data_IF_108407901863
#
_entry.id   IF_108407901863
#
_cell.length_a   1.000
_cell.length_b   1.000
_cell.length_c   1.000
_cell.angle_alpha   90.00
_cell.angle_beta   90.00
_cell.angle_gamma   90.00
#
_symmetry.space_group_name_H-M   'P 1'
#
loop_
_entity.id
_entity.type
_entity.pdbx_description
1 polymer ?
#
# COMPACT_ATOMS: atom_id res chain seq x y z
N UNK A 1 -6.42 21.65 -22.76
CA UNK A 1 -7.37 20.60 -21.34
C UNK A 1 -7.09 21.08 -20.57
N UNK A 2 -7.14 21.24 -19.19
CA UNK A 2 -7.26 21.87 -17.95
C UNK A 2 -6.72 20.65 -17.08
N UNK A 3 -5.54 20.43 -16.95
CA UNK A 3 -5.31 19.24 -16.02
C UNK A 3 -5.61 19.68 -14.98
N UNK A 4 -6.40 18.93 -14.32
CA UNK A 4 -7.59 19.13 -12.84
C UNK A 4 -6.11 18.51 -12.17
N UNK A 5 -5.99 19.43 -11.32
CA UNK A 5 -5.05 19.15 -9.97
C UNK A 5 -5.25 17.57 -9.67
N UNK A 6 -6.39 16.83 -9.80
CA UNK A 6 -6.60 15.05 -9.20
C UNK A 6 -5.74 14.10 -10.06
N UNK A 7 -5.12 15.01 -11.48
CA UNK A 7 -4.57 14.08 -12.13
C UNK A 7 -3.25 14.12 -12.10
N UNK A 8 -2.31 13.14 -11.81
CA UNK A 8 -0.53 13.61 -11.06
C UNK A 8 0.38 13.57 -12.56
N UNK A 9 0.41 14.32 -12.84
CA UNK A 9 1.95 15.07 -14.04
C UNK A 9 2.85 13.89 -13.55
N UNK A 10 3.22 12.95 -14.90
CA UNK A 10 4.69 12.05 -15.38
C UNK A 10 4.09 10.62 -14.65
N UNK A 11 2.60 10.50 -13.60
CA UNK A 11 2.56 9.06 -13.25
C UNK A 11 2.27 8.17 -14.30
N UNK A 12 2.63 6.78 -14.91
CA UNK A 12 2.03 5.96 -15.35
C UNK A 12 0.32 5.74 -14.97
N UNK A 13 -0.49 5.12 -15.83
CA UNK A 13 -1.69 4.40 -16.05
C UNK A 13 -1.83 3.64 -17.10
N UNK A 14 -2.92 2.42 -16.65
CA UNK A 14 -3.52 1.36 -17.53
C UNK A 14 -4.80 1.57 -17.99
N UNK A 15 -5.50 2.02 -17.49
CA UNK A 15 -7.10 2.41 -17.12
C UNK A 15 -7.21 4.33 -16.94
N UNK A 16 -7.80 4.83 -17.69
CA UNK A 16 -8.35 6.19 -18.19
C UNK A 16 -9.55 6.50 -16.71
N UNK A 17 -9.57 7.42 -16.64
CA UNK A 17 -10.98 7.81 -15.49
C UNK A 17 -12.04 7.23 -15.70
N UNK A 18 -12.44 6.73 -16.89
CA UNK A 18 -13.31 6.59 -17.04
C UNK A 18 -13.38 4.69 -16.81
N UNK A 19 -12.27 4.59 -16.96
CA UNK A 19 -11.72 2.56 -16.94
C UNK A 19 -11.86 1.72 -18.23
N UNK A 20 -11.72 2.72 -19.17
CA UNK A 20 -11.24 2.43 -20.95
C UNK A 20 -9.60 2.07 -20.33
N UNK A 21 -9.11 1.23 -21.84
CA UNK A 21 -7.47 1.10 -21.10
C UNK A 21 -6.99 2.34 -22.02
N UNK A 22 -5.87 2.73 -21.24
CA UNK A 22 -5.44 4.31 -21.79
C UNK A 22 -4.75 4.10 -23.37
N UNK A 23 -4.02 5.26 -23.85
CA UNK A 23 -2.82 4.80 -24.97
C UNK A 23 -1.55 4.52 -24.88
N UNK A 24 -1.25 3.73 -25.77
CA UNK A 24 0.02 2.66 -25.77
C UNK A 24 0.10 1.50 -25.03
N UNK A 25 1.16 1.15 -24.54
CA UNK A 25 1.54 -0.46 -23.95
C UNK A 25 0.12 -0.16 -22.81
N UNK A 26 -0.72 -0.68 -23.20
CA UNK A 26 -2.09 -0.66 -21.73
C UNK A 26 -2.29 -2.32 -21.67
N UNK A 27 -1.39 -3.22 -22.16
CA UNK A 27 -1.89 -4.68 -22.08
C UNK A 27 -2.15 -4.80 -20.59
N UNK A 28 -3.22 -5.37 -20.15
CA UNK A 28 -3.39 -5.51 -18.91
C UNK A 28 -3.04 -6.67 -18.91
N UNK A 29 -2.88 -7.95 -19.52
CA UNK A 29 -2.17 -9.22 -19.82
C UNK A 29 -2.64 -10.17 -19.35
N UNK A 30 -1.83 -10.93 -18.23
CA UNK A 30 -2.62 -11.56 -16.93
C UNK A 30 -2.72 -10.87 -15.44
N UNK A 31 -2.84 -9.79 -15.59
CA UNK A 31 -3.11 -8.85 -13.97
C UNK A 31 -4.61 -9.84 -13.70
N UNK A 32 -4.19 -10.46 -12.40
CA UNK A 32 -5.56 -10.85 -11.96
C UNK A 32 -6.97 -9.78 -11.08
N UNK A 33 -7.03 -8.54 -12.26
CA UNK A 33 -7.77 -8.27 -11.96
C UNK A 33 -9.40 -8.24 -10.92
N UNK A 34 -9.97 -9.71 -11.54
CA UNK A 34 -10.65 -9.61 -10.25
C UNK A 34 -10.09 -10.22 -8.80
N UNK A 35 -9.22 -10.33 -8.60
CA UNK A 35 -8.34 -10.91 -7.36
C UNK A 35 -7.84 -9.20 -6.66
N UNK A 36 -7.68 -8.37 -7.76
CA UNK A 36 -7.03 -7.17 -7.34
C UNK A 36 -7.90 -6.04 -7.15
N UNK A 37 -9.66 -6.15 -7.67
CA UNK A 37 -10.72 -5.64 -7.20
C UNK A 37 -11.15 -6.11 -5.64
N UNK A 38 -11.28 -7.70 -5.69
CA UNK A 38 -11.46 -7.98 -4.18
C UNK A 38 -10.39 -7.68 -3.03
N UNK A 39 -9.05 -7.14 -3.09
CA UNK A 39 -8.18 -6.64 -2.48
C UNK A 39 -8.70 -5.78 -2.13
N UNK A 40 -9.05 -4.50 -3.40
CA UNK A 40 -9.20 -3.11 -3.15
C UNK A 40 -10.55 -2.63 -2.17
N UNK A 41 -11.45 -3.84 -2.15
CA UNK A 41 -12.70 -3.75 -1.52
C UNK A 41 -12.66 -3.91 -0.39
N UNK A 42 -11.94 -5.01 0.13
CA UNK A 42 -11.32 -5.76 1.37
C UNK A 42 -10.73 -4.98 1.59
N UNK A 43 -9.64 -4.35 1.70
CA UNK A 43 -8.84 -2.80 2.29
C UNK A 43 -9.96 -1.97 2.52
N UNK A 44 -11.22 -1.33 1.80
CA UNK A 44 -12.01 -0.18 2.28
C UNK A 44 -12.74 -0.68 3.27
N UNK A 45 -13.38 -1.96 3.07
CA UNK A 45 -14.01 -2.69 3.87
C UNK A 45 -13.82 -2.90 5.20
N UNK A 46 -12.43 -3.82 5.28
CA UNK A 46 -11.50 -3.16 6.54
C UNK A 46 -11.52 -1.75 7.38
N UNK A 47 -11.01 -0.76 6.77
CA UNK A 47 -11.05 0.60 6.96
C UNK A 47 -12.40 0.82 7.85
N UNK A 48 -13.27 0.56 7.06
CA UNK A 48 -14.85 1.72 7.29
C UNK A 48 -15.21 0.76 8.99
N UNK A 49 -15.03 -0.64 8.52
CA UNK A 49 -15.30 -0.71 9.77
C UNK A 49 -14.64 -0.87 11.14
N UNK A 50 -13.15 -0.80 11.07
CA UNK A 50 -12.11 -0.01 11.98
C UNK A 50 -12.73 1.22 12.48
N UNK A 51 -13.06 1.98 11.39
CA UNK A 51 -13.58 3.28 11.76
C UNK A 51 -14.32 3.78 12.81
N UNK A 52 -15.33 2.67 12.43
CA UNK A 52 -16.70 2.89 13.20
C UNK A 52 -16.55 2.20 15.12
N UNK A 53 -15.19 1.96 15.58
CA UNK A 53 -14.83 1.55 16.38
C UNK A 53 -14.38 2.49 17.34
N UNK A 54 -14.18 3.76 16.79
CA UNK A 54 -13.47 5.46 17.45
C UNK A 54 -12.47 5.28 18.00
N UNK A 55 -11.50 4.44 17.77
CA UNK A 55 -10.07 4.36 18.10
C UNK A 55 -9.42 5.37 18.21
N UNK A 56 -8.58 6.05 18.88
CA UNK A 56 -8.05 7.18 19.06
C UNK A 56 -6.33 7.37 18.00
N UNK A 57 -6.48 8.22 17.29
CA UNK A 57 -4.89 8.04 16.66
C UNK A 57 -4.62 7.17 15.55
N UNK A 58 -5.80 6.66 14.50
CA UNK A 58 -5.81 5.87 13.66
C UNK A 58 -5.49 6.68 12.63
N UNK A 59 -4.87 6.29 11.59
CA UNK A 59 -4.44 6.70 10.19
C UNK A 59 -5.58 5.94 9.61
N UNK A 60 -6.41 6.87 8.96
CA UNK A 60 -7.66 6.37 7.71
C UNK A 60 -6.86 5.88 6.27
N UNK A 61 -7.05 5.13 5.34
CA UNK A 61 -6.82 4.94 4.39
C UNK A 61 -7.54 4.66 3.46
N UNK A 62 -9.17 5.07 3.45
CA UNK A 62 -9.71 5.16 2.23
C UNK A 62 -9.48 6.10 1.45
N UNK A 63 -9.23 5.48 -0.24
CA UNK A 63 -8.53 6.19 -1.56
C UNK A 63 -7.01 5.99 -0.81
N UNK A 64 -7.03 5.23 -0.82
CA UNK A 64 -5.17 4.59 -0.93
C UNK A 64 -4.89 2.99 -0.98
N UNK A 65 -6.24 2.28 -0.92
CA UNK A 65 -6.47 0.85 -1.07
C UNK A 65 -5.46 0.25 -2.20
N UNK A 66 -5.33 0.78 -3.18
CA UNK A 66 -4.34 0.22 -4.84
C UNK A 66 -2.95 -0.23 -3.97
N UNK A 67 -2.17 0.79 -2.95
CA UNK A 67 -0.83 -0.07 -2.51
C UNK A 67 -1.42 -1.26 -1.63
N UNK A 68 -1.94 -1.23 -0.71
CA UNK A 68 -2.03 -2.52 0.11
C UNK A 68 -2.29 -3.44 -0.65
N UNK A 69 -3.70 -3.23 -1.76
CA UNK A 69 -3.48 -4.53 -2.80
C UNK A 69 -2.68 -5.05 -3.89
N UNK A 70 -1.62 -3.93 -4.22
CA UNK A 70 -0.91 -4.38 -5.21
C UNK A 70 0.34 -5.10 -4.22
N UNK A 71 0.64 -4.77 -3.36
CA UNK A 71 1.80 -5.35 -2.30
C UNK A 71 1.65 -6.50 -2.05
N UNK A 72 0.42 -6.81 -1.41
CA UNK A 72 -0.20 -8.06 -0.94
C UNK A 72 -0.13 -9.05 -2.11
N UNK A 73 -0.63 -8.82 -3.62
CA UNK A 73 -0.85 -9.51 -4.34
C UNK A 73 0.68 -9.35 -5.59
N UNK A 74 1.51 -8.89 -5.26
CA UNK A 74 2.92 -8.77 -5.51
C UNK A 74 4.04 -9.39 -5.19
N UNK A 75 3.68 -9.79 -3.60
CA UNK A 75 4.30 -10.21 -2.78
C UNK A 75 4.43 -11.97 -2.87
N UNK A 76 5.12 -12.86 -2.27
CA UNK A 76 5.21 -14.31 -2.19
C UNK A 76 4.65 -14.01 -0.22
N UNK A 77 4.73 -15.52 0.12
CA UNK A 77 3.96 -15.24 1.53
C UNK A 77 5.21 -15.33 2.23
N UNK A 78 6.64 -15.74 1.74
CA UNK A 78 8.15 -15.76 2.35
C UNK A 78 8.61 -14.15 2.32
N UNK A 79 8.09 -13.46 1.46
CA UNK A 79 8.58 -11.74 1.55
C UNK A 79 8.02 -11.41 2.16
N UNK A 80 9.01 -10.59 3.27
CA UNK A 80 9.04 -9.47 4.10
C UNK A 80 8.20 -8.07 3.81
N UNK A 81 7.43 -7.86 4.64
CA UNK A 81 6.99 -6.43 4.16
C UNK A 81 6.73 -5.52 5.98
N UNK A 82 7.02 -4.54 5.31
CA UNK A 82 6.76 -3.31 6.38
C UNK A 82 5.97 -2.26 5.87
N UNK A 83 4.92 -1.98 6.71
CA UNK A 83 3.23 -1.47 6.26
C UNK A 83 3.79 -0.16 6.91
N UNK A 84 3.17 1.04 6.21
CA UNK A 84 3.31 2.52 6.78
C UNK A 84 2.55 2.48 7.46
N UNK A 85 2.15 3.83 8.33
CA UNK A 85 0.97 4.29 9.12
C UNK A 85 -0.25 3.80 8.38
N UNK A 86 -0.76 4.24 7.10
CA UNK A 86 -1.91 3.96 6.38
C UNK A 86 -2.10 2.64 5.61
N UNK A 87 -1.08 1.49 6.06
CA UNK A 87 -1.17 0.29 5.17
C UNK A 87 -1.12 -0.82 6.02
N UNK A 88 -2.10 -0.78 7.14
CA UNK A 88 -2.46 -1.72 8.01
C UNK A 88 -3.06 -2.82 7.42
N UNK A 89 -4.12 -2.53 6.53
CA UNK A 89 -4.39 -3.92 5.12
C UNK A 89 -3.80 -4.54 4.77
N UNK A 90 -2.19 -4.77 4.60
CA UNK A 90 -1.47 -5.53 3.97
C UNK A 90 -1.37 -6.90 5.15
N UNK A 91 -0.95 -6.86 6.36
CA UNK A 91 -1.31 -7.99 6.52
C UNK A 91 -2.35 -8.96 6.63
N UNK A 92 -3.49 -8.33 6.86
CA UNK A 92 -5.36 -8.76 6.62
C UNK A 92 -5.22 -9.31 5.58
N UNK A 93 -4.62 -8.53 4.00
CA UNK A 93 -4.74 -9.21 2.88
C UNK A 93 -3.78 -10.23 2.49
N UNK A 94 -2.84 -11.03 3.27
CA UNK A 94 -1.59 -11.17 3.24
C UNK A 94 -2.21 -12.60 4.21
N UNK A 95 -3.06 -12.53 4.92
CA UNK A 95 -3.78 -13.70 5.65
C UNK A 95 -4.19 -13.43 7.37
N UNK A 96 -3.70 -12.62 7.63
CA UNK A 96 -3.59 -12.02 9.30
C UNK A 96 -5.09 -12.35 9.97
N UNK A 97 -5.22 -13.39 10.94
CA UNK A 97 -6.16 -13.49 11.30
C UNK A 97 -7.43 -12.56 11.92
N UNK A 98 -8.65 -12.54 11.85
CA UNK A 98 -9.11 -11.39 12.31
C UNK A 98 -9.53 -10.86 13.60
N UNK A 99 -9.25 -12.49 14.38
CA UNK A 99 -8.89 -12.56 15.55
C UNK A 99 -7.79 -11.90 16.33
N UNK A 100 -6.76 -11.72 15.54
CA UNK A 100 -5.09 -11.55 15.85
C UNK A 100 -5.54 -9.81 15.37
N UNK A 101 -6.19 -9.10 14.22
CA UNK A 101 -6.66 -8.03 14.30
C UNK A 101 -7.53 -7.52 15.19
N UNK A 102 -8.55 -8.10 15.89
CA UNK A 102 -9.45 -7.78 16.81
C UNK A 102 -8.66 -7.20 18.11
N UNK A 103 -7.66 -8.49 18.68
CA UNK A 103 -7.08 -8.46 19.65
C UNK A 103 -6.07 -6.98 20.00
N UNK A 104 -5.06 -6.78 18.67
CA UNK A 104 -4.10 -6.19 18.38
C UNK A 104 -4.96 -4.69 18.29
N UNK A 105 -6.07 -4.21 18.09
CA UNK A 105 -6.36 -3.10 17.98
C UNK A 105 -7.38 -2.66 19.34
N UNK A 106 -8.03 -3.89 20.20
CA UNK A 106 -8.55 -3.93 21.26
C UNK A 106 -7.21 -3.49 22.46
N UNK A 107 -6.28 -4.16 22.38
CA UNK A 107 -5.18 -4.36 23.23
C UNK A 107 -4.04 -2.76 23.23
N UNK A 108 -4.63 -2.19 22.19
CA UNK A 108 -4.30 -0.78 22.32
C UNK A 108 -5.08 0.37 23.37
N UNK A 109 -4.09 0.60 24.40
CA UNK A 109 -4.43 1.06 25.56
C UNK A 109 -2.87 2.56 24.97
N UNK A 110 -3.52 3.86 24.87
CA UNK A 110 -3.12 5.01 24.29
C UNK A 110 -2.29 5.56 25.78
N UNK A 111 -3.41 5.13 26.97
CA UNK A 111 -2.66 5.79 28.19
C UNK A 111 -1.56 4.85 28.99
N UNK A 112 -1.66 3.52 28.36
CA UNK A 112 -0.11 2.77 28.48
C UNK A 112 0.50 3.29 28.03
N UNK A 113 0.62 3.87 26.37
CA UNK A 113 1.50 3.93 25.43
C UNK A 113 1.60 2.72 24.41
N UNK A 114 0.72 2.23 24.54
CA UNK A 114 0.53 1.39 23.23
C UNK A 114 -0.96 1.94 21.96
N UNK A 115 -0.67 2.22 21.23
CA UNK A 115 -1.22 2.74 20.25
C UNK A 115 -1.90 2.01 19.10
N UNK A 116 -3.42 2.18 18.82
CA UNK A 116 -4.23 1.45 17.84
C UNK A 116 -3.22 1.43 16.49
N UNK A 117 -2.39 2.50 16.73
CA UNK A 117 -1.21 2.35 15.04
C UNK A 117 -0.29 1.45 14.96
N UNK A 118 0.07 0.73 16.12
CA UNK A 118 0.76 -0.38 16.37
C UNK A 118 0.10 -1.90 15.54
N UNK A 119 -0.81 -2.15 15.37
CA UNK A 119 -1.74 -2.98 14.84
C UNK A 119 -1.50 -3.72 13.44
N UNK A 120 -1.53 -4.99 12.85
CA UNK A 120 -1.04 -5.19 12.03
C UNK A 120 -0.09 -5.80 11.83
N UNK A 121 1.14 -5.66 12.95
CA UNK A 121 2.12 -7.03 13.00
C UNK A 121 1.56 -8.18 12.69
N UNK A 122 2.35 -9.42 11.55
CA UNK A 122 2.21 -10.85 11.96
C UNK A 122 3.65 -11.16 11.25
N UNK A 123 5.15 -11.08 12.27
CA UNK A 123 5.73 -11.71 11.84
C UNK A 123 5.77 -13.12 11.58
N UNK A 124 5.08 -14.37 11.72
CA UNK A 124 4.59 -15.67 11.37
C UNK A 124 4.10 -15.38 9.97
N UNK A 125 3.23 -14.37 8.88
CA UNK A 125 3.28 -13.82 8.08
C UNK A 125 3.97 -12.70 7.30
N UNK A 126 5.29 -12.74 7.74
CA UNK A 126 6.14 -11.76 7.69
C UNK A 126 5.81 -10.24 7.61
N UNK A 127 4.88 -10.14 7.73
CA UNK A 127 4.12 -8.79 7.86
C UNK A 127 5.05 -7.69 9.11
N UNK A 128 6.15 -6.88 9.24
CA UNK A 128 6.96 -6.90 10.06
C UNK A 128 6.26 -5.18 10.90
N UNK A 129 6.23 -5.02 12.45
CA UNK A 129 6.07 -3.94 12.87
C UNK A 129 6.31 -2.51 12.36
N UNK A 130 5.24 -1.89 12.93
CA UNK A 130 5.56 -0.42 12.66
C UNK A 130 6.17 0.12 14.00
N UNK A 131 6.94 0.69 13.73
CA UNK A 131 7.81 1.40 15.11
C UNK A 131 7.04 2.60 15.08
N UNK A 132 7.22 3.46 16.56
CA UNK A 132 6.45 4.78 16.70
C UNK A 132 7.21 5.76 15.53
N UNK A 133 8.80 5.76 15.76
CA UNK A 133 9.52 6.84 14.84
C UNK A 133 9.17 6.46 13.66
N UNK A 134 8.93 7.96 12.85
CA UNK A 134 8.98 8.07 11.38
C UNK A 134 10.50 7.57 10.47
N UNK A 135 9.81 6.35 9.84
CA UNK A 135 10.82 6.24 8.87
C UNK A 135 11.67 4.99 9.33
N UNK A 136 11.38 4.57 11.12
CA UNK A 136 12.39 3.22 11.53
C UNK A 136 11.89 2.01 10.84
N UNK A 137 10.82 2.07 10.87
CA UNK A 137 10.55 0.46 9.95
C UNK A 137 11.58 0.39 8.60
N UNK A 138 12.13 1.19 7.60
CA UNK A 138 13.05 1.75 6.87
C UNK A 138 14.01 1.04 7.20
N UNK A 139 14.59 1.37 8.57
CA UNK A 139 16.00 0.60 9.24
C UNK A 139 16.02 -0.85 9.08
N UNK A 140 14.70 -1.39 9.58
CA UNK A 140 13.90 -3.00 9.89
C UNK A 140 14.26 -3.44 8.76
N UNK A 141 13.26 -2.87 7.59
CA UNK A 141 13.08 -3.87 6.12
C UNK A 141 14.65 -3.87 5.93
N UNK A 142 15.65 -2.64 6.17
CA UNK A 142 17.17 -2.67 5.22
C UNK A 142 17.60 -4.19 5.72
N UNK A 143 17.61 -4.05 7.34
CA UNK A 143 18.52 -5.06 7.62
C UNK A 143 18.01 -6.30 7.51
N UNK A 144 16.16 -6.53 7.44
CA UNK A 144 15.91 -8.12 6.99
C UNK A 144 16.20 -8.23 5.52
N UNK A 145 16.60 -6.90 4.31
CA UNK A 145 16.42 -7.20 3.20
C UNK A 145 18.07 -7.75 2.97
N UNK A 146 19.04 -7.32 3.75
CA UNK A 146 20.62 -7.56 4.03
C UNK A 146 20.63 -8.85 4.42
N UNK A 147 19.71 -9.05 5.46
CA UNK A 147 19.97 -10.98 6.27
C UNK A 147 19.78 -11.82 4.90
N UNK A 148 18.97 -11.53 3.84
CA UNK A 148 18.29 -12.46 3.28
C UNK A 148 19.08 -12.58 2.01
N UNK A 149 20.24 -11.36 1.60
CA UNK A 149 21.18 -11.30 0.70
C UNK A 149 22.42 -12.26 1.01
N UNK A 150 22.59 -12.06 2.53
CA UNK A 150 23.54 -12.86 3.19
C UNK A 150 23.47 -14.15 3.07
N UNK A 151 21.93 -14.69 3.35
CA UNK A 151 21.43 -15.98 3.37
C UNK A 151 20.91 -16.37 1.57
N UNK A 152 21.70 -15.52 0.79
CA UNK A 152 21.30 -16.08 -0.27
C UNK A 152 19.85 -16.93 -0.93
N UNK A 153 18.63 -15.89 -0.13
CA UNK A 153 17.37 -16.20 -0.48
C UNK A 153 16.99 -15.92 -1.65
N UNK A 154 15.88 -16.44 -2.32
CA UNK A 154 15.31 -15.74 -3.33
C UNK A 154 14.13 -14.90 -2.23
N UNK A 155 14.50 -14.45 -1.44
CA UNK A 155 13.09 -13.51 -0.89
C UNK A 155 13.19 -12.34 -1.24
N UNK A 156 12.05 -11.39 -0.72
CA UNK A 156 11.84 -9.83 -1.18
C UNK A 156 11.67 -9.33 -0.20
N UNK A 157 12.28 -7.86 0.59
CA UNK A 157 12.19 -7.11 1.14
C UNK A 157 10.55 -6.14 0.88
N UNK A 158 9.67 -5.93 0.92
CA UNK A 158 8.83 -4.24 0.62
C UNK A 158 8.68 -3.65 1.86
N UNK A 159 8.89 -2.53 1.71
CA UNK A 159 8.91 -1.19 2.45
C UNK A 159 7.77 -0.25 2.29
N UNK A 160 6.83 -0.01 2.59
CA UNK A 160 5.50 1.02 2.39
C UNK A 160 5.87 2.24 3.37
N UNK A 161 6.13 3.62 2.46
CA UNK A 161 5.85 4.72 3.59
C UNK A 161 5.12 5.99 2.93
N UNK A 162 4.68 7.02 3.83
CA UNK A 162 4.19 8.11 2.78
C UNK A 162 5.90 9.40 2.79
N UNK A 163 5.35 10.20 1.77
CA UNK A 163 6.16 11.25 0.79
C UNK A 163 6.78 11.61 2.15
N UNK A 164 6.24 12.41 3.06
CA UNK A 164 6.76 13.07 4.32
C UNK A 164 8.00 12.27 5.16
N UNK A 165 8.13 10.91 4.92
CA UNK A 165 8.97 9.89 5.80
C UNK A 165 10.36 10.18 4.75
N UNK A 166 10.48 10.93 3.91
CA UNK A 166 11.81 11.36 2.97
C UNK A 166 12.44 12.48 3.08
N UNK A 167 11.88 13.13 4.63
CA UNK A 167 12.85 14.20 4.76
C UNK A 167 13.35 13.24 5.79
N UNK A 168 13.35 12.49 6.30
CA UNK A 168 14.06 11.82 7.72
C UNK A 168 15.51 11.77 7.56
N UNK A 169 16.26 11.41 8.36
CA UNK A 169 17.70 10.73 8.24
C UNK A 169 17.65 8.73 7.77
N UNK A 170 16.44 8.12 8.69
CA UNK A 170 16.12 7.17 8.35
C UNK A 170 16.06 6.61 7.07
N UNK A 171 15.28 7.56 6.03
CA UNK A 171 15.06 7.17 4.84
C UNK A 171 16.50 7.39 3.74
N UNK A 172 16.88 8.40 3.93
CA UNK A 172 18.51 8.48 3.45
C UNK A 172 19.11 6.79 3.77
N UNK A 173 19.73 6.84 4.45
CA UNK A 173 20.10 5.82 5.52
C UNK A 173 19.83 4.36 4.89
N UNK A 174 18.76 4.03 4.89
CA UNK A 174 18.09 2.69 4.53
C UNK A 174 18.04 2.98 2.59
N UNK A 175 17.64 3.75 2.01
CA UNK A 175 18.35 4.00 0.62
C UNK A 175 19.90 4.11 0.05
N UNK A 176 20.52 4.63 0.87
CA UNK A 176 22.36 4.57 0.13
C UNK A 176 22.66 3.16 0.93
N UNK A 177 22.31 2.53 1.96
CA UNK A 177 22.35 1.33 2.09
C UNK A 177 22.14 0.47 1.14
N UNK A 178 20.85 0.34 0.85
CA UNK A 178 20.26 -0.69 0.01
C UNK A 178 21.03 -0.88 -1.34
N UNK A 179 20.90 0.74 -1.91
CA UNK A 179 21.69 0.65 -2.98
C UNK A 179 22.98 0.34 -3.09
N UNK A 180 23.98 0.82 -1.98
CA UNK A 180 25.11 0.28 -2.06
C UNK A 180 25.61 -1.26 -2.40
N UNK A 181 24.41 -1.85 -1.50
CA UNK A 181 24.71 -3.79 -1.25
C UNK A 181 24.21 -4.11 -1.99
N UNK A 182 22.88 -3.58 -2.99
CA UNK A 182 22.21 -3.63 -3.95
C UNK A 182 21.43 -4.75 -3.50
N UNK A 183 21.07 -4.36 -2.40
CA UNK A 183 19.96 -5.34 -1.71
C UNK A 183 18.57 -5.67 -2.43
N UNK A 184 17.67 -7.07 -2.21
CA UNK A 184 16.20 -6.99 -2.52
C UNK A 184 15.34 -6.23 -1.80
N UNK A 185 15.74 -5.12 -1.90
CA UNK A 185 14.39 -3.86 -1.05
C UNK A 185 13.79 -2.88 -2.63
N UNK A 186 12.32 -3.40 -2.29
CA UNK A 186 11.65 -2.15 -2.95
C UNK A 186 11.12 -1.89 -1.81
N UNK A 187 11.05 -0.27 -2.37
CA UNK A 187 10.80 1.22 -1.53
C UNK A 187 9.29 1.18 -1.90
N UNK A 188 7.99 1.50 -1.72
CA UNK A 188 7.04 2.02 -2.00
C UNK A 188 6.23 3.34 -1.12
N UNK A 189 6.64 4.32 -2.06
CA UNK A 189 6.48 5.92 -1.44
C UNK A 189 4.65 6.41 -1.88
N UNK A 190 4.24 6.58 -1.23
CA UNK A 190 2.74 7.05 -1.28
C UNK A 190 2.85 8.76 -1.15
N UNK A 191 2.58 8.91 -2.58
CA UNK A 191 2.43 10.66 -2.74
C UNK A 191 1.15 10.79 -2.53
N UNK A 192 0.89 12.03 -1.91
CA UNK A 192 -0.45 12.64 -1.76
C UNK A 192 -0.88 13.76 -2.85
N UNK A 193 -1.81 13.40 -3.80
CA UNK A 193 -2.71 14.41 -4.02
C UNK A 193 -3.22 15.46 -2.95
N UNK A 194 -2.70 16.77 -3.03
CA UNK A 194 -3.61 17.67 -1.77
C UNK A 194 -4.50 18.31 -2.76
N UNK A 195 -5.45 18.55 -2.31
CA UNK A 195 -6.50 19.51 -2.60
C UNK A 195 -6.24 20.76 -2.39
N UNK A 196 -6.63 21.62 -3.64
CA UNK A 196 -6.21 23.07 -3.50
C UNK A 196 -5.00 23.13 -4.25
N UNK A 197 -4.34 22.61 -5.50
CA UNK A 197 -3.60 22.71 -6.80
C UNK A 197 -2.00 22.49 -5.90
N UNK A 198 -1.72 22.25 -4.59
CA UNK A 198 -0.26 21.77 -4.44
C UNK A 198 0.08 20.66 -4.84
N UNK A 199 1.19 20.96 -5.56
CA UNK A 199 1.87 19.58 -6.26
C UNK A 199 2.07 18.54 -4.45
N UNK A 200 1.96 17.20 -5.04
CA UNK A 200 2.07 16.14 -3.79
C UNK A 200 3.86 16.31 -3.70
N UNK A 201 4.51 17.21 -4.07
CA UNK A 201 5.61 17.50 -4.13
C UNK A 201 5.81 18.82 -2.26
N UNK A 202 4.78 19.37 -2.13
CA UNK A 202 4.13 20.40 -1.47
C UNK A 202 4.78 19.89 -0.15
N UNK A 203 4.31 19.05 0.32
CA UNK A 203 4.77 18.00 1.34
C UNK A 203 6.28 17.85 2.04
N UNK A 204 6.81 18.15 0.79
CA UNK A 204 8.51 17.70 0.47
C UNK A 204 9.44 18.73 0.25
N UNK A 205 10.53 18.52 0.02
CA UNK A 205 11.93 19.31 -0.56
C UNK A 205 11.97 18.75 -1.84
N UNK A 206 11.96 19.86 -2.96
CA UNK A 206 12.33 19.20 -4.36
C UNK A 206 11.41 18.52 -5.21
N UNK A 207 12.20 18.01 -5.81
CA UNK A 207 11.33 17.57 -7.48
C UNK A 207 10.57 16.09 -6.71
N UNK A 208 9.51 15.58 -7.70
CA UNK A 208 9.24 14.36 -6.97
C UNK A 208 9.84 13.79 -6.81
N UNK A 209 9.88 12.57 -5.24
CA UNK A 209 10.27 11.66 -4.84
C UNK A 209 10.87 10.35 -5.95
N UNK A 210 10.69 10.31 -7.25
CA UNK A 210 11.32 9.42 -8.05
C UNK A 210 12.65 9.86 -8.55
N UNK A 211 12.68 11.27 -8.82
CA UNK A 211 13.40 12.19 -9.64
C UNK A 211 15.05 12.05 -8.17
N UNK A 212 14.39 12.66 -7.08
CA UNK A 212 15.44 13.13 -6.39
C UNK A 212 16.25 11.42 -6.03
N UNK A 213 15.49 10.64 -5.84
CA UNK A 213 16.50 9.32 -5.42
C UNK A 213 16.97 8.70 -7.22
N UNK A 214 16.66 9.01 -7.84
CA UNK A 214 17.59 7.90 -9.12
C UNK A 214 19.01 8.68 -9.04
N UNK A 215 19.74 9.82 -8.55
CA UNK A 215 20.71 10.36 -8.50
C UNK A 215 21.46 9.24 -7.81
N UNK A 216 20.90 8.36 -6.94
CA UNK A 216 21.90 7.26 -5.94
C UNK A 216 21.40 5.82 -7.08
N UNK A 217 21.25 5.67 -8.63
CA UNK A 217 20.97 4.53 -9.29
C UNK A 217 19.93 3.69 -8.69
N UNK A 218 18.92 4.19 -8.23
CA UNK A 218 18.09 3.40 -7.88
C UNK A 218 17.24 3.29 -8.77
N UNK A 219 16.28 1.76 -9.19
CA UNK A 219 15.50 2.26 -10.76
C UNK A 219 14.05 2.72 -9.86
N UNK A 220 13.83 3.48 -10.38
CA UNK A 220 12.19 4.62 -10.18
C UNK A 220 11.27 4.86 -11.08
N UNK A 221 10.03 4.59 -10.56
CA UNK A 221 8.74 4.89 -11.74
C UNK A 221 7.66 5.61 -10.78
N UNK A 222 6.86 6.20 -11.22
CA UNK A 222 5.70 7.01 -10.52
C UNK A 222 4.83 6.38 -11.05
N UNK A 223 3.32 5.98 -10.22
CA UNK A 223 2.37 5.54 -11.09
C UNK A 223 0.97 5.97 -10.11
N UNK A 224 -0.14 6.47 -11.14
CA UNK A 224 -1.44 6.50 -10.28
C UNK A 224 -1.66 5.79 -9.74
N UNK A 225 -2.59 5.77 -8.38
CA UNK A 225 -2.73 5.55 -7.25
C UNK A 225 -4.32 5.20 -7.88
N UNK A 226 -4.45 5.56 -8.42
CA UNK A 226 -6.31 5.55 -8.67
C UNK A 226 -6.06 4.48 -10.00
N UNK A 227 -5.26 4.39 -10.77
CA UNK A 227 -4.84 3.22 -11.60
C UNK A 227 -4.43 1.62 -10.66
N UNK A 228 -5.20 1.09 -9.66
CA UNK A 228 -4.67 -0.21 -9.34
C UNK A 228 -4.20 -0.89 -10.35
N UNK A 229 -4.46 -0.89 -11.42
CA UNK A 229 -3.76 -2.18 -12.15
C UNK A 229 -2.41 -1.74 -12.69
N UNK A 230 -2.11 -0.28 -12.46
CA UNK A 230 -0.76 0.07 -12.87
C UNK A 230 -0.02 -0.29 -12.04
N UNK A 231 -0.37 0.58 -10.60
CA UNK A 231 0.13 0.03 -9.20
C UNK A 231 0.78 -1.20 -9.04
N UNK A 232 -0.25 -2.18 -9.38
CA UNK A 232 0.12 -4.14 -9.30
C UNK A 232 0.82 -4.14 -10.27
N UNK A 233 1.12 -3.50 -11.59
CA UNK A 233 1.76 -3.71 -12.58
C UNK A 233 3.36 -3.31 -12.26
N UNK A 234 3.85 -2.27 -11.93
CA UNK A 234 4.94 -1.80 -11.26
C UNK A 234 5.41 -2.36 -10.04
N UNK A 235 4.42 -2.52 -9.46
CA UNK A 235 5.22 -3.28 -8.08
C UNK A 235 5.77 -4.70 -8.09
N UNK A 236 4.69 -5.25 -9.32
CA UNK A 236 4.78 -6.53 -9.38
C UNK A 236 6.16 -6.49 -10.25
N UNK A 237 6.30 -6.04 -11.16
CA UNK A 237 8.12 -5.82 -12.00
C UNK A 237 9.34 -5.57 -11.08
N UNK A 238 8.66 -4.25 -9.89
CA UNK A 238 9.63 -4.03 -9.01
C UNK A 238 10.40 -5.25 -8.23
N UNK A 239 9.11 -5.89 -7.37
CA UNK A 239 9.71 -7.05 -7.01
C UNK A 239 10.09 -8.13 -7.42
N UNK A 240 9.80 -8.47 -8.62
CA UNK A 240 10.48 -9.51 -9.56
C UNK A 240 12.05 -9.54 -9.63
N UNK A 241 11.99 -7.90 -10.10
CA UNK A 241 13.96 -7.27 -10.58
C UNK A 241 14.35 -7.30 -9.10
N UNK A 242 13.98 -6.98 -8.21
CA UNK A 242 14.49 -7.20 -6.69
C UNK A 242 15.49 -8.44 -6.78
N UNK A 243 14.07 -9.67 -6.73
CA UNK A 243 14.13 -11.24 -6.58
C UNK A 243 15.22 -11.48 -7.70
N UNK A 244 15.27 -10.81 -8.95
CA UNK A 244 16.23 -11.47 -10.26
C UNK A 244 17.99 -10.50 -9.56
N UNK A 245 18.21 -10.20 -8.27
CA UNK A 245 19.26 -9.29 -8.47
C UNK A 245 19.12 -8.26 -9.00
N UNK A 246 18.38 -7.57 -9.68
CA UNK A 246 18.68 -6.58 -9.78
C UNK A 246 18.67 -5.07 -8.83
N UNK A 247 19.23 -5.22 -7.92
CA UNK A 247 18.85 -4.57 -6.84
C UNK A 247 18.02 -3.66 -6.02
N UNK A 248 17.73 -2.72 -5.64
CA UNK A 248 16.43 -2.18 -5.09
C UNK A 248 15.76 -1.22 -6.29
N UNK A 249 14.64 -0.67 -5.80
CA UNK A 249 14.09 -0.16 -6.71
C UNK A 249 12.56 0.52 -5.93
N UNK A 250 12.32 1.85 -6.21
CA UNK A 250 11.40 2.80 -5.62
C UNK A 250 10.04 2.88 -6.38
N UNK A 251 9.12 2.23 -6.03
CA UNK A 251 7.74 3.09 -6.78
C UNK A 251 7.29 3.73 -6.22
N UNK A 252 6.88 5.35 -6.31
CA UNK A 252 6.16 6.45 -6.58
C UNK A 252 4.54 5.88 -6.82
N UNK A 253 3.75 6.05 -5.98
CA UNK A 253 2.57 5.83 -5.79
C UNK A 253 1.87 6.95 -5.54
N UNK A 254 1.58 7.60 -6.31
CA UNK A 254 0.43 8.95 -6.17
C UNK A 254 -0.99 8.41 -5.91
N UNK A 255 -1.43 8.93 -4.68
CA UNK A 255 -2.60 8.46 -3.76
C UNK A 255 -3.69 9.68 -3.86
N UNK A 256 -5.17 9.31 -3.58
CA UNK A 256 -6.02 10.41 -3.33
C UNK A 256 -7.21 9.96 -2.34
N UNK A 257 -6.21 10.52 -0.76
CA UNK A 257 -7.25 9.89 0.29
C UNK A 257 -8.64 10.22 0.11
N UNK A 258 -9.87 9.89 0.48
CA UNK A 258 -11.07 9.66 0.69
C UNK A 258 -11.59 11.07 0.70
N UNK A 259 -11.01 11.49 2.43
CA UNK A 259 -11.01 12.28 3.05
C UNK A 259 -10.85 13.74 2.40
N UNK A 260 -9.96 14.15 1.35
CA UNK A 260 -10.35 15.53 0.44
C UNK A 260 -11.02 15.33 -0.35
N UNK A 261 -12.62 14.47 -0.17
CA UNK A 261 -13.17 14.32 -1.26
C UNK A 261 -13.18 14.31 -2.57
N UNK A 262 -12.56 13.55 -2.96
CA UNK A 262 -12.04 13.82 -4.75
C UNK A 262 -13.14 13.44 -5.69
N UNK A 263 -13.06 13.62 -6.71
CA UNK A 263 -14.06 13.12 -7.59
C UNK A 263 -13.63 11.37 -7.74
N UNK A 264 -15.30 11.08 -8.24
CA UNK A 264 -15.56 9.90 -8.40
C UNK A 264 -14.02 8.68 -9.23
N UNK A 265 -14.02 9.04 -10.01
CA UNK A 265 -12.58 8.96 -10.92
C UNK A 265 -11.48 8.71 -10.49
N UNK A 266 -11.46 9.06 -9.16
CA UNK A 266 -9.45 9.07 -8.74
C UNK A 266 -9.94 7.85 -7.25
N UNK A 267 -11.28 7.64 -7.38
CA UNK A 267 -11.19 6.18 -6.42
C UNK A 267 -10.96 5.42 -6.90
N UNK A 268 -9.60 4.79 -6.53
CA UNK A 268 -9.46 2.91 -7.46
C UNK A 268 -10.26 1.93 -7.18
N UNK A 269 -11.22 1.83 -6.52
CA UNK A 269 -12.27 1.00 -6.26
C UNK A 269 -12.89 0.74 -7.85
N UNK A 270 -13.51 2.05 -7.63
CA UNK A 270 -14.64 3.15 -8.84
C UNK A 270 -14.28 3.05 -10.63
N UNK A 271 -12.61 3.61 -10.47
CA UNK A 271 -12.01 3.23 -11.85
C UNK A 271 -12.26 1.56 -12.15
N UNK A 272 -11.54 0.48 -11.15
CA UNK A 272 -11.01 -0.99 -11.79
C UNK A 272 -12.81 -1.37 -11.96
N UNK A 273 -13.64 -0.94 -11.48
CA UNK A 273 -15.39 -1.08 -11.33
C UNK A 273 -15.51 -0.32 -12.97
N UNK A 274 -15.44 -0.05 -13.32
CA UNK A 274 -16.11 0.49 -14.70
C UNK A 274 -15.32 -0.07 -15.27
N UNK A 275 -13.90 -0.63 -15.31
CA UNK A 275 -13.34 -1.47 -16.53
C UNK A 275 -13.84 -3.02 -16.48
N UNK A 276 -13.72 -3.61 -15.24
CA UNK A 276 -14.02 -5.05 -14.67
C UNK A 276 -16.03 -4.76 -15.26
N UNK A 277 -16.98 -4.04 -15.00
CA UNK A 277 -18.13 -3.95 -15.61
C UNK A 277 -18.33 -3.88 -17.04
N UNK A 278 -17.28 -3.17 -18.00
CA UNK A 278 -17.26 -3.36 -19.14
C UNK A 278 -17.18 -4.64 -20.14
N UNK A 279 -15.95 -5.02 -19.38
CA UNK A 279 -15.87 -6.59 -19.81
C UNK A 279 -16.78 -7.60 -19.17
N UNK A 280 -17.55 -7.15 -18.27
CA UNK A 280 -18.78 -8.10 -17.78
C UNK A 280 -18.12 -9.24 -16.43
N UNK A 281 -17.20 -8.55 -16.05
CA UNK A 281 -16.53 -9.41 -15.08
C UNK A 281 -17.27 -8.86 -13.82
N UNK A 282 -18.24 -7.36 -13.78
CA UNK A 282 -18.19 -7.28 -12.33
C UNK A 282 -20.10 -7.20 -11.94
N UNK A 283 -20.29 -7.45 -11.10
CA UNK A 283 -21.97 -6.89 -10.92
C UNK A 283 -21.89 -6.90 -9.63
N UNK A 284 -22.98 -6.10 -8.73
CA UNK A 284 -23.44 -6.08 -7.48
C UNK A 284 -22.94 -6.97 -6.73
N UNK A 285 -23.61 -8.45 -6.96
CA UNK A 285 -23.02 -9.25 -5.73
C UNK A 285 -22.02 -10.37 -5.95
N UNK A 286 -20.99 -9.60 -6.88
CA UNK A 286 -19.86 -9.95 -6.87
C UNK A 286 -18.91 -9.52 -5.79
N UNK A 287 -19.26 -7.35 -5.79
CA UNK A 287 -18.95 -6.84 -4.98
C UNK A 287 -19.61 -7.14 -3.59
N UNK A 288 -20.82 -7.19 -3.19
CA UNK A 288 -21.16 -7.95 -1.82
C UNK A 288 -20.73 -8.92 -1.38
N UNK A 289 -20.16 -9.78 -2.00
CA UNK A 289 -19.82 -10.87 -1.61
C UNK A 289 -18.14 -11.10 -1.13
N UNK A 290 -17.45 -10.01 -1.72
CA UNK A 290 -16.53 -9.35 -1.60
C UNK A 290 -16.30 -9.02 0.22
N UNK A 291 -17.16 -7.45 -0.09
CA UNK A 291 -17.95 -6.85 1.32
C UNK A 291 -18.04 -7.91 2.40
N UNK A 292 -18.99 -8.67 2.15
CA UNK A 292 -19.38 -9.77 3.80
C UNK A 292 -18.41 -10.54 3.83
N UNK A 293 -17.37 -11.18 3.39
CA UNK A 293 -16.11 -11.79 3.67
C UNK A 293 -15.50 -11.24 4.78
N UNK A 294 -15.12 -9.97 4.37
CA UNK A 294 -14.59 -9.12 5.39
C UNK A 294 -15.20 -8.82 6.68
N UNK A 295 -16.33 -8.27 6.15
CA UNK A 295 -17.55 -7.77 7.29
C UNK A 295 -17.58 -8.91 8.60
N UNK A 296 -18.12 -9.96 8.07
CA UNK A 296 -18.66 -11.10 8.71
C UNK A 296 -17.56 -11.84 9.80
N UNK A 297 -15.80 -11.94 9.25
CA UNK A 297 -14.76 -12.37 10.22
C UNK A 297 -14.41 -11.26 11.27
N UNK A 298 -14.68 -10.01 10.29
CA UNK A 298 -14.35 -8.78 11.35
C UNK A 298 -15.70 -8.98 12.76
N UNK A 299 -16.64 -8.82 12.43
CA UNK A 299 -17.88 -8.96 13.16
C UNK A 299 -17.92 -9.61 14.16
N UNK A 300 -17.23 -11.31 13.73
CA UNK A 300 -17.65 -12.38 14.45
C UNK A 300 -16.04 -12.25 15.44
N UNK A 301 -15.04 -11.43 14.93
CA UNK A 301 -14.01 -11.74 15.55
C UNK A 301 -13.40 -11.07 16.78
N UNK A 302 -14.49 -9.59 16.51
CA UNK A 302 -14.77 -8.53 17.86
C UNK A 302 -15.50 -8.82 18.40
N UNK A 303 -16.90 -9.86 18.53
CA UNK A 303 -17.61 -10.18 19.35
C UNK A 303 -17.24 -11.02 20.59
N UNK A 304 -16.24 -12.21 19.66
CA UNK A 304 -15.24 -13.32 20.29
C UNK A 304 -14.21 -12.61 21.71
N UNK A 305 -13.77 -11.60 20.81
CA UNK A 305 -12.64 -11.15 21.91
C UNK A 305 -13.98 -10.28 23.12
N UNK A 306 -14.71 -9.70 22.88
CA UNK A 306 -15.73 -9.05 23.47
C UNK A 306 -16.44 -10.06 24.70
N UNK A 307 -16.49 -11.50 24.43
CA UNK A 307 -17.12 -12.41 24.81
C UNK A 307 -16.27 -13.07 26.02
N UNK A 308 -14.88 -12.45 25.15
CA UNK A 308 -13.62 -13.96 26.02
C UNK A 308 -12.63 -12.20 27.23
N UNK A 309 -13.68 -11.19 27.08
CA UNK A 309 -13.00 -10.32 27.97
C UNK A 309 -13.75 -9.62 28.86
N UNK A 310 -14.03 -9.92 29.81
CA UNK A 310 -15.42 -9.28 30.94
C UNK A 310 -15.34 -8.23 31.30
#
# INVERSE_FOLDING_TARGET
MDTTFWEPEGAERLLRPDGSPADGDTDLGDLPLDRLYRALVAARTLDLKIARLGLPARAPWAGEEAVAAAVALATRPDDWVFPGPRDGAIAFLRGLDAEAVAHQLRSADPAAGLPARDAFADPEGHTGPLPRGLGHHLALATGTARAQALEDTEHVTVATFGEGTTTTGAFHEALSLAAAAELPLVFVCKSLVWPEGAPAEAGTVGDPVYERVRALGVRTVRTDGACAAATLRHLADAVRRARDGKGPALVEVVVTPAIFDPPAERDPIERLRRHLDRIGKWNRTFQDVAEAEVATRLERAFRAYEEATP
#
